data_IF_205792666626
#
_entry.id   IF_205792666626
#
_cell.length_a   1.000
_cell.length_b   1.000
_cell.length_c   1.000
_cell.angle_alpha   90.00
_cell.angle_beta   90.00
_cell.angle_gamma   90.00
#
_symmetry.space_group_name_H-M   'P 1'
#
loop_
_entity.id
_entity.type
_entity.pdbx_description
1 polymer ?
#
# COMPACT_ATOMS: atom_id res chain seq x y z
N UNK A 1 5.12 3.23 16.83
CA UNK A 1 4.55 4.00 14.96
C UNK A 1 4.55 2.86 14.22
N UNK A 2 4.03 2.86 13.38
CA UNK A 2 3.19 1.58 11.94
C UNK A 2 3.09 2.21 10.90
N UNK A 3 3.45 1.97 9.61
CA UNK A 3 3.53 2.89 8.67
C UNK A 3 2.64 1.80 8.22
N UNK A 4 1.73 2.55 6.88
CA UNK A 4 0.69 1.91 6.47
C UNK A 4 0.58 2.81 4.70
N UNK A 5 -0.21 2.04 4.00
CA UNK A 5 -0.43 2.11 2.66
C UNK A 5 -1.53 2.34 2.10
N UNK A 6 -3.05 2.59 1.40
CA UNK A 6 -3.79 2.13 0.99
C UNK A 6 -4.23 2.19 -0.32
N UNK A 7 -4.45 0.99 -1.31
CA UNK A 7 -4.32 1.33 -2.46
C UNK A 7 -6.21 0.56 -2.54
N UNK A 8 -7.30 1.70 -2.91
CA UNK A 8 -8.41 1.05 -3.38
C UNK A 8 -8.62 0.41 -4.91
N UNK A 9 -8.67 -0.67 -4.81
CA UNK A 9 -8.87 -1.78 -6.14
C UNK A 9 -10.33 -1.79 -6.78
N UNK A 10 -10.50 -0.82 -6.58
CA UNK A 10 -12.62 -0.51 -6.49
C UNK A 10 -13.04 1.07 -6.54
N UNK A 11 -14.09 1.77 -6.64
CA UNK A 11 -14.77 2.67 -7.20
C UNK A 11 -16.09 2.90 -6.93
N UNK A 12 -16.53 4.12 -6.64
CA UNK A 12 -17.65 4.72 -6.79
C UNK A 12 -18.76 3.93 -6.86
N UNK A 13 -19.84 3.85 -6.48
CA UNK A 13 -20.28 4.04 -5.24
C UNK A 13 -19.96 3.26 -4.06
N UNK A 14 -19.19 2.44 -3.97
CA UNK A 14 -18.50 1.87 -3.03
C UNK A 14 -17.73 2.50 -2.23
N UNK A 15 -17.81 2.38 -0.91
CA UNK A 15 -16.75 3.17 -0.16
C UNK A 15 -15.72 2.01 0.82
N UNK A 16 -14.94 1.84 0.50
CA UNK A 16 -13.92 0.38 1.44
C UNK A 16 -12.85 1.19 2.12
N UNK A 17 -13.26 1.71 3.42
CA UNK A 17 -12.03 2.35 4.17
C UNK A 17 -11.25 1.23 4.84
N UNK A 18 -9.90 2.01 4.78
CA UNK A 18 -8.89 1.94 5.60
C UNK A 18 -9.17 1.90 6.96
N UNK A 19 -9.10 1.32 8.21
CA UNK A 19 -8.66 1.76 9.67
C UNK A 19 -7.64 0.87 10.41
N UNK A 20 -7.56 2.24 11.84
CA UNK A 20 -6.56 1.23 12.80
C UNK A 20 -7.74 1.55 13.95
N UNK A 21 -7.18 0.22 14.86
CA UNK A 21 -8.39 0.38 15.72
C UNK A 21 -7.09 0.05 17.40
N UNK A 22 -7.64 0.82 18.00
CA UNK A 22 -6.64 0.65 19.64
C UNK A 22 -7.67 0.52 20.88
N UNK A 23 -7.38 -0.40 21.49
CA UNK A 23 -8.18 -0.68 22.32
C UNK A 23 -7.51 -1.41 23.71
N UNK A 24 -7.90 -1.27 24.58
CA UNK A 24 -7.05 -1.50 25.95
C UNK A 24 -7.76 -0.55 27.11
N UNK A 25 -6.68 -0.33 28.11
CA UNK A 25 -7.22 -0.24 29.45
C UNK A 25 -7.28 1.77 29.42
N UNK A 26 -8.86 2.06 29.43
CA UNK A 26 -9.38 3.30 28.86
C UNK A 26 -8.97 3.90 27.97
N UNK A 27 -9.02 2.91 26.76
CA UNK A 27 -9.73 3.48 25.71
C UNK A 27 -10.07 2.66 25.09
N UNK A 28 -11.19 3.01 23.75
CA UNK A 28 -11.22 2.25 22.52
C UNK A 28 -11.29 3.19 21.24
N UNK A 29 -10.35 3.47 21.08
CA UNK A 29 -10.30 4.08 19.39
C UNK A 29 -9.89 3.75 18.51
N UNK A 30 -10.98 3.96 17.22
CA UNK A 30 -11.30 3.92 15.74
C UNK A 30 -10.76 4.73 15.45
N UNK A 31 -9.79 4.53 14.01
CA UNK A 31 -9.32 6.09 13.19
C UNK A 31 -9.26 5.64 11.72
N UNK A 32 -10.40 6.33 10.59
CA UNK A 32 -10.10 5.91 9.44
C UNK A 32 -8.79 6.47 8.98
N UNK A 33 -8.26 5.55 8.17
CA UNK A 33 -7.29 5.99 7.49
C UNK A 33 -7.10 6.82 6.42
N UNK A 34 -7.90 5.85 5.25
CA UNK A 34 -8.50 6.11 4.27
C UNK A 34 -9.33 5.56 3.71
N UNK A 35 -9.79 6.17 2.68
CA UNK A 35 -11.59 5.86 1.63
C UNK A 35 -11.66 6.34 0.27
N UNK A 36 -12.02 5.38 -0.16
CA UNK A 36 -12.65 5.65 -1.48
C UNK A 36 -13.20 7.40 -1.79
N UNK A 37 -13.98 7.70 -1.21
CA UNK A 37 -14.97 8.48 -1.44
C UNK A 37 -15.19 9.89 0.27
N UNK A 38 -14.72 9.07 1.41
CA UNK A 38 -15.42 9.83 2.45
C UNK A 38 -14.98 8.80 3.84
N UNK A 39 -14.21 10.24 4.36
CA UNK A 39 -13.57 9.20 5.99
C UNK A 39 -12.06 9.33 6.10
N UNK A 40 -11.41 9.72 6.70
CA UNK A 40 -10.55 9.40 6.69
C UNK A 40 -9.43 10.12 5.35
N UNK A 41 -8.23 9.72 4.65
CA UNK A 41 -8.02 10.44 3.47
C UNK A 41 -8.47 9.84 2.49
N UNK A 42 -9.22 11.15 1.52
CA UNK A 42 -10.04 10.26 0.45
C UNK A 42 -8.98 10.52 -1.05
N UNK A 43 -8.87 8.95 -1.74
CA UNK A 43 -7.88 8.50 -2.60
C UNK A 43 -8.89 8.99 -4.12
N UNK A 44 -9.87 8.75 -3.65
CA UNK A 44 -10.96 9.01 -5.30
C UNK A 44 -10.90 7.49 -5.65
N UNK A 45 -11.34 7.13 -6.94
CA UNK A 45 -11.45 5.61 -7.87
C UNK A 45 -10.41 5.38 -8.46
N UNK A 46 -10.14 4.48 -7.79
CA UNK A 46 -8.69 3.68 -8.43
C UNK A 46 -7.36 3.81 -7.48
N UNK A 47 -7.92 4.73 -6.40
CA UNK A 47 -6.82 5.84 -6.04
C UNK A 47 -5.57 4.86 -4.92
N UNK A 48 -4.95 5.58 -4.31
CA UNK A 48 -3.84 5.14 -3.34
C UNK A 48 -3.31 6.24 -2.69
N UNK A 49 -2.91 5.97 -1.77
CA UNK A 49 -2.10 7.18 -0.29
C UNK A 49 -0.82 7.14 -0.47
N UNK A 50 -0.27 6.13 -1.12
CA UNK A 50 1.23 6.36 -0.85
C UNK A 50 1.57 5.72 0.99
N UNK A 51 2.16 5.77 0.96
CA UNK A 51 2.91 5.38 2.70
C UNK A 51 2.88 6.65 3.41
N UNK A 52 1.98 5.94 4.35
CA UNK A 52 2.15 7.28 5.60
C UNK A 52 2.42 6.61 7.31
N UNK A 53 2.06 7.81 8.02
CA UNK A 53 2.75 6.78 9.60
C UNK A 53 1.02 6.94 10.09
N UNK A 54 0.91 5.75 11.20
CA UNK A 54 0.14 5.73 12.16
C UNK A 54 1.01 6.06 13.61
N UNK A 55 1.11 6.49 14.34
CA UNK A 55 1.49 7.06 15.42
C UNK A 55 0.48 7.49 16.64
N UNK A 56 0.53 6.34 17.56
CA UNK A 56 -0.28 6.85 19.01
C UNK A 56 0.28 6.56 20.37
N UNK A 57 -0.29 7.45 21.37
CA UNK A 57 0.47 7.65 22.57
C UNK A 57 -0.42 6.61 23.59
N UNK A 58 0.22 5.71 24.15
CA UNK A 58 -1.03 5.01 24.92
C UNK A 58 -1.05 6.24 26.29
N UNK A 59 -2.45 5.99 26.82
CA UNK A 59 -2.89 6.99 27.81
C UNK A 59 -2.33 6.77 29.59
N UNK A 60 -1.61 4.98 29.32
CA UNK A 60 -1.94 4.22 30.70
C UNK A 60 -0.88 3.02 30.24
N UNK A 61 -0.21 2.40 31.29
CA UNK A 61 0.34 1.06 31.33
C UNK A 61 -0.23 0.54 31.48
N UNK A 62 -0.59 -0.88 30.16
CA UNK A 62 -1.77 -2.08 30.27
C UNK A 62 -0.87 -2.69 28.64
N UNK A 63 -2.05 -3.64 28.68
CA UNK A 63 -1.72 -4.41 27.68
C UNK A 63 -3.07 -3.87 26.60
N UNK A 64 -2.37 -3.62 25.63
CA UNK A 64 -3.33 -3.03 24.16
C UNK A 64 -3.46 -4.00 22.99
N UNK A 65 -4.30 -3.74 21.98
CA UNK A 65 -4.48 -4.53 21.09
C UNK A 65 -4.54 -3.44 19.91
N UNK A 66 -3.57 -3.53 19.30
CA UNK A 66 -3.75 -2.28 18.22
C UNK A 66 -4.35 -3.41 16.83
N UNK A 67 -5.56 -3.11 15.83
CA UNK A 67 -5.87 -3.56 14.84
C UNK A 67 -5.79 -2.74 13.79
N UNK A 68 -5.90 -3.30 12.48
CA UNK A 68 -5.80 -2.89 11.01
C UNK A 68 -6.36 -3.67 10.07
N UNK A 69 -7.50 -2.99 9.20
CA UNK A 69 -7.88 -3.40 8.20
C UNK A 69 -9.02 -2.39 7.40
N UNK A 70 -9.66 -3.07 6.67
CA UNK A 70 -10.82 -2.69 5.38
C UNK A 70 -11.81 -3.24 5.55
N UNK A 71 -12.70 -2.65 5.59
CA UNK A 71 -14.32 -2.61 5.15
C UNK A 71 -14.53 -2.30 3.98
N UNK A 72 -14.70 -3.53 3.37
CA UNK A 72 -15.41 -4.07 2.30
C UNK A 72 -17.07 -3.32 1.94
N UNK A 73 -17.32 -2.45 1.46
CA UNK A 73 -18.95 -1.31 0.99
C UNK A 73 -19.62 -2.81 0.26
N UNK A 74 -20.74 -2.82 0.54
CA UNK A 74 -21.95 -2.93 -0.45
C UNK A 74 -21.43 -2.84 -1.61
N UNK A 75 -22.18 -3.51 -2.72
CA UNK A 75 -21.84 -2.84 -4.10
C UNK A 75 -20.37 -2.72 -4.46
N UNK A 76 -19.55 -3.20 -3.67
CA UNK A 76 -17.81 -3.38 -4.02
C UNK A 76 -17.67 -4.58 -5.34
N UNK A 77 -17.17 -3.71 -6.24
CA UNK A 77 -17.26 -4.58 -7.59
C UNK A 77 -15.20 -5.42 -7.49
N UNK A 78 -14.52 -4.84 -6.62
CA UNK A 78 -12.73 -4.56 -6.78
C UNK A 78 -12.53 -4.63 -4.93
N UNK A 79 -11.44 -5.47 -4.47
CA UNK A 79 -10.97 -5.46 -3.68
C UNK A 79 -10.04 -3.81 -3.01
N UNK A 80 -10.14 -3.80 -1.79
CA UNK A 80 -9.37 -2.56 -1.66
C UNK A 80 -7.95 -3.06 -0.30
N UNK A 81 -7.13 -2.69 -0.23
CA UNK A 81 -5.63 -3.54 0.14
C UNK A 81 -5.40 -2.35 0.87
N UNK A 82 -4.95 -2.77 2.39
CA UNK A 82 -3.77 -2.24 3.34
C UNK A 82 -3.05 -2.42 3.98
N UNK A 83 -1.40 -2.23 3.39
CA UNK A 83 0.00 -2.53 3.32
C UNK A 83 0.28 -2.07 4.77
N UNK A 84 1.00 -2.68 5.83
CA UNK A 84 1.31 -2.21 6.75
C UNK A 84 2.97 -2.60 7.03
N UNK A 85 3.47 -1.85 7.81
CA UNK A 85 5.44 -2.10 7.77
C UNK A 85 6.05 -1.31 9.04
N UNK A 86 7.38 -1.82 9.04
CA UNK A 86 7.98 -1.25 10.24
C UNK A 86 8.60 0.43 9.76
N UNK A 87 8.14 0.42 8.50
CA UNK A 87 9.23 1.76 7.98
C UNK A 87 8.07 2.03 6.87
N UNK A 88 8.50 2.99 6.11
CA UNK A 88 8.05 3.96 5.08
C UNK A 88 8.31 2.61 3.77
N UNK A 89 7.38 1.93 3.47
CA UNK A 89 7.97 0.77 2.02
C UNK A 89 8.43 2.22 0.65
N UNK A 90 9.00 1.88 -0.13
CA UNK A 90 9.84 2.55 -1.41
C UNK A 90 9.02 2.09 -2.97
N UNK A 91 7.79 1.24 -2.49
CA UNK A 91 6.77 1.17 -3.90
C UNK A 91 5.83 1.94 -3.67
N UNK A 92 6.03 2.98 -5.08
CA UNK A 92 4.85 3.86 -5.79
C UNK A 92 3.53 2.47 -6.39
N UNK A 93 2.35 2.83 -5.54
CA UNK A 93 1.57 2.01 -6.06
C UNK A 93 0.53 2.30 -7.35
N UNK A 94 1.49 3.49 -8.07
CA UNK A 94 0.91 3.71 -9.23
C UNK A 94 2.03 3.66 -10.39
N UNK A 95 2.28 2.28 -10.78
CA UNK A 95 3.10 1.64 -11.96
C UNK A 95 4.18 2.11 -12.55
N UNK A 96 5.23 1.91 -11.73
CA UNK A 96 6.97 2.46 -11.80
C UNK A 96 7.24 0.91 -12.65
N UNK A 97 6.74 1.83 -13.92
CA UNK A 97 7.98 0.94 -15.42
C UNK A 97 9.37 -0.19 -14.34
N UNK A 98 8.80 -1.25 -14.69
CA UNK A 98 10.14 -1.76 -14.17
C UNK A 98 11.30 -1.59 -15.44
N UNK A 99 12.28 -1.44 -15.04
CA UNK A 99 13.41 -0.87 -15.81
C UNK A 99 13.27 -2.22 -16.37
N UNK A 100 13.75 -2.25 -18.11
CA UNK A 100 13.87 -3.27 -18.44
C UNK A 100 15.46 -4.17 -17.94
N UNK A 101 15.37 -5.59 -17.71
CA UNK A 101 15.96 -6.19 -17.02
C UNK A 101 17.15 -6.21 -17.62
N UNK A 102 18.40 -5.86 -17.30
CA UNK A 102 20.18 -5.99 -17.47
C UNK A 102 19.88 -7.08 -18.26
N UNK A 103 19.26 -8.36 -18.51
CA UNK A 103 19.35 -9.63 -19.43
C UNK A 103 19.25 -8.95 -20.56
N UNK A 104 18.31 -7.88 -21.19
CA UNK A 104 18.68 -7.10 -22.71
C UNK A 104 19.84 -6.77 -23.02
N UNK A 105 20.37 -6.28 -21.66
CA UNK A 105 21.83 -5.52 -22.58
C UNK A 105 22.63 -6.31 -22.62
N UNK A 106 22.40 -7.99 -21.50
CA UNK A 106 23.74 -9.00 -22.08
C UNK A 106 23.57 -9.93 -22.75
N UNK A 107 21.68 -10.16 -23.33
CA UNK A 107 21.60 -10.71 -24.53
C UNK A 107 22.17 -9.86 -25.51
N UNK A 108 22.21 -8.90 -25.76
CA UNK A 108 22.60 -7.54 -26.94
C UNK A 108 24.13 -7.85 -27.19
N UNK A 109 24.36 -7.70 -25.41
CA UNK A 109 26.12 -7.85 -25.84
C UNK A 109 26.77 -9.45 -26.24
N UNK A 110 25.80 -10.32 -25.75
CA UNK A 110 26.23 -11.20 -26.08
C UNK A 110 26.35 -11.96 -27.60
N UNK A 111 25.50 -11.35 -28.15
CA UNK A 111 24.50 -11.62 -29.78
C UNK A 111 26.18 -11.01 -30.45
N UNK A 112 26.22 -9.72 -30.30
CA UNK A 112 27.35 -8.88 -30.57
C UNK A 112 28.27 -9.38 -30.75
N UNK A 113 28.78 -9.89 -29.32
CA UNK A 113 30.18 -10.99 -29.46
C UNK A 113 30.09 -11.81 -30.05
N UNK A 114 29.36 -12.58 -30.46
CA UNK A 114 29.10 -14.11 -31.14
C UNK A 114 29.46 -13.76 -32.72
N UNK A 115 28.63 -12.72 -33.32
CA UNK A 115 28.68 -12.07 -34.70
C UNK A 115 30.34 -11.52 -34.53
N UNK A 116 31.22 -10.96 -34.06
CA UNK A 116 32.39 -10.88 -34.09
C UNK A 116 33.24 -11.40 -34.04
N UNK A 117 32.99 -12.45 -33.05
CA UNK A 117 33.99 -13.93 -32.86
C UNK A 117 33.70 -14.73 -34.74
N UNK A 118 32.31 -14.56 -35.51
CA UNK A 118 32.21 -15.56 -36.46
C UNK A 118 32.93 -14.49 -37.74
N UNK A 119 33.60 -13.40 -37.62
CA UNK A 119 34.23 -12.81 -38.85
C UNK A 119 35.69 -13.54 -38.79
N UNK A 120 36.59 -14.17 -38.21
CA UNK A 120 37.41 -14.22 -38.45
C UNK A 120 38.27 -15.77 -38.33
#
# INVERSE_FOLDING_TARGET
>A
TMYWAYVAYDQTPANNPAFAVVTGPGVEQLTVLASISSGGMTVGDLGATGWHAFTYVLPAAGTFRLGFGVASAPFSGGPAFLFLDDQPGTGNFVSSQIPEPSTFALLGTGLLGMSLLRRR
#
